data_IF_929925319219
#
_entry.id   IF_929925319219
#
_cell.length_a   1.000
_cell.length_b   1.000
_cell.length_c   1.000
_cell.angle_alpha   90.00
_cell.angle_beta   90.00
_cell.angle_gamma   90.00
#
_symmetry.space_group_name_H-M   'P 1'
#
loop_
_entity.id
_entity.type
_entity.pdbx_description
1 polymer ?
#
# COMPACT_ATOMS: atom_id res chain seq x y z
N UNK A 1 10.49 -14.94 21.65
CA UNK A 1 9.08 -14.06 20.88
C UNK A 1 9.28 -14.18 19.32
N UNK A 2 8.33 -14.84 19.60
CA UNK A 2 8.35 -14.61 17.76
C UNK A 2 8.34 -12.76 17.12
N UNK A 3 9.31 -12.61 15.88
CA UNK A 3 9.33 -11.32 15.08
C UNK A 3 8.40 -11.27 14.58
N UNK A 4 7.93 -10.38 14.10
CA UNK A 4 6.86 -9.69 13.39
C UNK A 4 7.05 -9.94 11.73
N UNK A 5 6.45 -10.93 11.06
CA UNK A 5 6.87 -10.97 9.95
C UNK A 5 5.72 -10.77 8.89
N UNK A 6 5.83 -9.40 8.04
CA UNK A 6 4.82 -8.89 7.04
C UNK A 6 4.49 -9.37 5.83
N UNK A 7 5.73 -10.71 5.33
CA UNK A 7 5.34 -11.30 3.85
C UNK A 7 4.03 -11.72 3.34
N UNK A 8 3.76 -11.57 2.68
CA UNK A 8 2.36 -11.91 2.36
C UNK A 8 1.66 -10.68 1.48
N UNK A 9 0.36 -11.33 0.86
CA UNK A 9 -0.10 -10.02 0.34
C UNK A 9 -1.15 -9.35 0.94
N UNK A 10 -1.31 -7.98 0.82
CA UNK A 10 -2.14 -7.16 1.48
C UNK A 10 -2.86 -6.43 0.27
N UNK A 11 -3.83 -6.09 0.94
CA UNK A 11 -5.01 -5.27 0.05
C UNK A 11 -4.98 -3.47 0.99
N UNK A 12 -5.05 -2.67 0.39
CA UNK A 12 -4.97 -1.08 0.63
C UNK A 12 -5.71 -0.30 0.52
N UNK A 13 -6.14 1.38 1.01
CA UNK A 13 -6.44 1.98 -0.29
C UNK A 13 -5.65 3.21 0.51
N UNK A 14 -5.55 4.43 -0.46
CA UNK A 14 -4.63 5.25 -0.31
C UNK A 14 -5.13 6.53 -0.52
N UNK A 15 -5.26 7.67 0.05
CA UNK A 15 -7.03 8.79 0.54
C UNK A 15 -6.00 10.11 0.05
N UNK A 16 -5.94 11.31 -0.69
CA UNK A 16 -5.40 12.56 -0.69
C UNK A 16 -6.10 12.99 -0.50
N UNK A 17 -4.90 14.10 0.24
CA UNK A 17 -5.80 15.22 1.37
C UNK A 17 -6.84 16.22 0.43
N UNK A 18 -7.83 16.33 2.03
CA UNK A 18 -8.94 17.06 1.48
C UNK A 18 -8.25 19.02 1.57
N UNK A 19 -7.34 19.42 2.47
CA UNK A 19 -6.83 20.27 2.09
C UNK A 19 -7.11 21.01 0.73
N UNK A 20 -7.86 22.14 1.19
CA UNK A 20 -8.47 23.31 0.25
C UNK A 20 -6.96 23.67 -0.62
N UNK A 21 -5.89 23.83 -0.32
CA UNK A 21 -4.92 24.30 -0.77
C UNK A 21 -4.21 23.30 -1.71
N UNK A 22 -4.46 22.22 -1.12
CA UNK A 22 -3.20 20.76 -1.68
C UNK A 22 -4.76 20.62 -2.53
N UNK A 23 -5.69 20.26 -2.40
CA UNK A 23 -6.50 19.24 -3.06
C UNK A 23 -7.58 20.34 -3.07
N UNK A 24 -7.90 21.59 -4.27
CA UNK A 24 -8.70 22.59 -3.94
C UNK A 24 -10.24 21.88 -4.79
N UNK A 25 -9.88 21.14 -5.55
CA UNK A 25 -10.93 20.50 -6.25
C UNK A 25 -11.50 19.58 -5.95
N UNK A 26 -11.01 18.62 -4.84
CA UNK A 26 -11.52 17.37 -3.83
C UNK A 26 -11.75 16.33 -5.12
N UNK A 27 -11.02 16.58 -6.50
CA UNK A 27 -11.47 15.60 -7.26
C UNK A 27 -10.18 14.25 -7.59
N UNK A 28 -9.57 14.04 -6.69
CA UNK A 28 -8.74 12.67 -6.44
C UNK A 28 -9.29 11.96 -5.68
N UNK A 29 -9.62 10.57 -6.00
CA UNK A 29 -10.15 10.14 -5.62
C UNK A 29 -9.59 8.59 -4.69
N UNK A 30 -10.47 8.41 -3.69
CA UNK A 30 -9.62 6.91 -2.93
C UNK A 30 -9.05 5.95 -4.05
N UNK A 31 -7.70 5.58 -3.93
CA UNK A 31 -6.97 4.39 -5.24
C UNK A 31 -6.89 3.42 -4.36
N UNK A 32 -7.41 2.37 -4.50
CA UNK A 32 -6.92 1.23 -3.67
C UNK A 32 -5.57 0.56 -4.62
N UNK A 33 -4.95 -0.34 -3.81
CA UNK A 33 -4.08 -1.04 -4.10
C UNK A 33 -3.96 -2.38 -3.94
N UNK A 34 -3.20 -3.21 -4.23
CA UNK A 34 -2.62 -5.08 -3.72
C UNK A 34 -0.91 -4.20 -3.45
N UNK A 35 -0.32 -5.22 -2.37
CA UNK A 35 0.87 -5.27 -2.34
C UNK A 35 0.77 -6.68 -2.07
N UNK A 36 2.46 -7.44 -2.44
CA UNK A 36 3.25 -8.56 -2.27
C UNK A 36 4.09 -8.22 -1.34
N UNK A 37 4.56 -8.64 -0.26
CA UNK A 37 5.59 -8.12 0.83
C UNK A 37 6.58 -9.32 0.84
N UNK A 38 7.81 -9.06 1.14
CA UNK A 38 8.65 -10.18 1.58
C UNK A 38 9.61 -9.55 2.63
N UNK A 39 9.38 -9.88 3.98
CA UNK A 39 9.85 -9.61 4.90
C UNK A 39 11.07 -10.35 5.70
N UNK A 40 12.48 -9.80 5.20
CA UNK A 40 13.71 -10.79 6.17
C UNK A 40 13.95 -10.24 6.99
N UNK A 41 13.62 -10.56 8.24
CA UNK A 41 14.24 -9.68 9.85
C UNK A 41 13.98 -8.61 9.53
N UNK A 42 12.90 -7.86 9.38
CA UNK A 42 12.75 -6.26 9.46
C UNK A 42 13.24 -5.68 8.29
N UNK A 43 13.56 -6.27 7.05
CA UNK A 43 14.06 -5.47 6.02
C UNK A 43 12.56 -5.69 4.59
N UNK A 44 11.68 -5.13 4.48
CA UNK A 44 10.77 -5.43 3.74
C UNK A 44 11.01 -4.80 2.41
N UNK A 45 10.57 -5.70 1.34
CA UNK A 45 11.03 -5.83 -0.28
C UNK A 45 9.15 -6.43 -0.95
N UNK A 46 9.12 -5.15 -1.88
CA UNK A 46 7.52 -6.16 -2.66
C UNK A 46 7.31 -5.41 -3.79
N UNK A 47 6.25 -5.64 -4.52
CA UNK A 47 5.58 -4.86 -5.40
C UNK A 47 4.16 -4.24 -4.58
N UNK A 48 3.62 -3.54 -5.35
CA UNK A 48 2.17 -2.80 -5.53
C UNK A 48 1.70 -2.78 -6.74
N UNK A 49 0.37 -2.30 -6.85
CA UNK A 49 -0.30 -2.55 -8.56
C UNK A 49 -1.30 -1.38 -7.69
N UNK A 50 -1.84 -0.83 -8.69
CA UNK A 50 -3.21 -0.12 -8.63
C UNK A 50 -3.74 0.52 -10.30
N UNK A 51 -5.18 0.53 -9.81
CA UNK A 51 -5.41 1.08 -11.06
C UNK A 51 -5.81 2.68 -11.67
N UNK A 52 -5.40 2.63 -12.45
CA UNK A 52 -4.94 3.90 -13.14
C UNK A 52 -6.55 4.64 -13.14
N UNK A 53 -6.97 5.24 -11.80
CA UNK A 53 -8.03 6.00 -11.68
C UNK A 53 -8.60 6.82 -12.26
N UNK A 54 -7.41 7.73 -12.29
CA UNK A 54 -7.39 9.30 -13.09
C UNK A 54 -7.39 9.11 -14.99
N UNK A 55 -6.72 8.07 -15.43
CA UNK A 55 -6.87 8.03 -17.02
C UNK A 55 -7.76 7.02 -17.37
N UNK A 56 -7.81 6.27 -16.66
CA UNK A 56 -8.45 4.80 -16.85
C UNK A 56 -6.85 3.92 -17.86
N UNK A 57 -6.09 3.73 -18.13
CA UNK A 57 -5.18 2.87 -18.59
C UNK A 57 -4.80 1.84 -17.55
N UNK A 58 -3.93 1.18 -18.10
CA UNK A 58 -3.68 -0.41 -17.45
C UNK A 58 -3.26 -0.06 -15.98
N UNK A 59 -3.34 -0.75 -15.48
CA UNK A 59 -3.01 -0.64 -14.01
C UNK A 59 -1.30 -0.30 -13.70
N UNK A 60 -1.20 0.21 -12.65
CA UNK A 60 0.48 1.15 -12.61
C UNK A 60 0.67 0.11 -11.49
N UNK A 61 1.90 -0.47 -11.96
CA UNK A 61 3.01 -1.43 -11.25
C UNK A 61 3.80 -0.52 -9.98
N UNK A 62 4.62 -1.26 -8.64
CA UNK A 62 5.49 -0.22 -8.26
C UNK A 62 6.19 -1.17 -7.52
N UNK A 63 7.30 -0.50 -7.14
CA UNK A 63 8.16 -1.43 -6.30
C UNK A 63 8.29 -0.76 -4.64
N UNK A 64 8.52 -1.35 -4.07
CA UNK A 64 8.55 -0.76 -2.47
C UNK A 64 9.57 -1.51 -1.65
N UNK A 65 10.37 -0.52 -1.17
CA UNK A 65 11.68 -0.93 -0.03
C UNK A 65 11.68 -0.31 1.22
N UNK A 66 11.89 -0.79 2.18
CA UNK A 66 11.89 -0.26 3.40
C UNK A 66 11.72 -0.89 4.90
N UNK A 67 11.56 -1.24 5.57
CA UNK A 67 11.86 -1.72 7.16
C UNK A 67 10.90 -1.37 8.15
N UNK A 68 10.77 -2.57 9.00
CA UNK A 68 9.73 -2.41 10.10
C UNK A 68 10.80 -2.77 11.10
N UNK A 69 10.22 -2.46 12.44
CA UNK A 69 10.53 -2.31 13.63
C UNK A 69 9.74 -3.35 14.65
N UNK A 70 8.50 -3.83 14.16
CA UNK A 70 7.48 -4.59 14.90
C UNK A 70 6.41 -3.82 14.75
N UNK A 71 6.55 -2.78 14.69
CA UNK A 71 5.37 -1.43 15.45
C UNK A 71 5.34 -0.04 14.31
N UNK A 72 6.24 -0.33 13.81
CA UNK A 72 6.09 1.30 12.59
C UNK A 72 6.42 0.41 11.33
N UNK A 73 5.79 0.41 10.15
CA UNK A 73 6.26 0.37 9.03
C UNK A 73 6.85 1.17 8.19
N UNK A 74 8.07 1.69 7.32
CA UNK A 74 8.43 2.38 6.92
C UNK A 74 8.88 2.09 5.72
N UNK A 75 8.48 2.69 4.47
CA UNK A 75 8.95 2.17 2.78
C UNK A 75 8.78 3.49 2.47
N UNK A 76 9.35 3.42 0.79
CA UNK A 76 9.24 4.03 -0.37
C UNK A 76 8.47 3.26 -1.31
N UNK A 77 8.17 3.98 -1.73
CA UNK A 77 7.09 3.50 -3.35
C UNK A 77 7.46 4.28 -4.46
N UNK A 78 8.29 3.50 -5.42
CA UNK A 78 8.41 4.29 -6.59
C UNK A 78 7.69 3.30 -8.05
N UNK A 79 7.78 4.03 -9.33
CA UNK A 79 7.30 3.69 -10.27
C UNK A 79 8.28 2.31 -10.78
N UNK A 80 7.77 1.39 -11.74
CA UNK A 80 8.65 0.78 -12.32
C UNK A 80 8.89 1.43 -13.15
N UNK A 81 9.19 2.15 -13.71
CA UNK A 81 8.73 3.16 -15.22
C UNK A 81 10.35 3.84 -14.87
N UNK A 82 10.87 3.96 -16.04
CA UNK A 82 12.54 4.22 -16.05
C UNK A 82 12.46 5.96 -15.36
N UNK A 83 11.54 6.50 -15.14
CA UNK A 83 11.82 8.22 -15.32
C UNK A 83 10.64 8.33 -13.96
N UNK A 84 10.66 6.64 -13.14
CA UNK A 84 9.41 6.86 -12.09
C UNK A 84 9.93 7.25 -10.42
N UNK A 85 11.59 7.18 -10.61
CA UNK A 85 12.22 7.79 -9.24
C UNK A 85 12.12 9.15 -8.79
N UNK A 86 11.32 10.41 -9.71
CA UNK A 86 11.04 11.91 -9.54
C UNK A 86 9.96 11.57 -8.55
N UNK A 87 8.85 10.61 -8.50
CA UNK A 87 7.64 10.27 -7.87
C UNK A 87 7.65 9.54 -6.81
N UNK A 88 8.94 9.32 -5.69
CA UNK A 88 8.86 8.42 -5.26
C UNK A 88 7.63 9.16 -4.11
N UNK A 89 7.19 7.60 -3.14
CA UNK A 89 6.00 8.37 -2.43
C UNK A 89 6.82 7.92 -1.26
N UNK A 90 7.05 8.11 0.03
CA UNK A 90 6.82 7.96 1.29
C UNK A 90 5.93 7.24 2.23
N UNK A 91 6.23 6.30 2.70
CA UNK A 91 4.67 5.55 3.54
C UNK A 91 5.30 4.96 5.41
N UNK A 92 4.42 5.91 5.97
CA UNK A 92 5.06 5.58 7.49
C UNK A 92 4.10 5.20 8.04
N UNK A 93 3.51 3.89 8.38
CA UNK A 93 2.52 3.20 9.53
C UNK A 93 2.71 2.62 10.68
N UNK A 94 1.48 2.65 11.11
CA UNK A 94 1.68 1.94 12.64
C UNK A 94 1.39 0.19 12.37
N UNK A 95 2.00 -0.78 12.69
CA UNK A 95 1.02 -2.08 12.60
C UNK A 95 0.76 -2.59 13.74
N UNK A 96 -1.08 -2.86 13.55
CA UNK A 96 -1.59 -3.32 14.69
C UNK A 96 -1.24 -4.95 15.25
N UNK A 97 -1.47 -4.87 16.34
CA UNK A 97 -0.59 -5.77 17.17
C UNK A 97 -0.62 -7.33 17.00
N UNK A 98 -1.75 -7.45 15.72
CA UNK A 98 -1.92 -9.19 15.09
C UNK A 98 -0.95 -8.79 14.21
N UNK A 99 -0.19 -8.28 13.78
CA UNK A 99 0.23 -7.43 12.85
C UNK A 99 -0.90 -7.93 11.44
N UNK A 100 -2.01 -7.36 11.33
CA UNK A 100 -2.79 -7.93 9.67
C UNK A 100 -2.94 -6.34 9.27
N UNK A 101 -2.73 -4.97 10.25
CA UNK A 101 -3.51 -3.99 9.53
C UNK A 101 -2.29 -3.09 9.15
N UNK A 102 -1.98 -2.23 8.95
CA UNK A 102 -1.08 -1.13 8.99
C UNK A 102 -1.99 0.53 8.26
N UNK A 103 -2.00 1.34 9.65
CA UNK A 103 -2.07 2.93 9.09
C UNK A 103 -1.42 3.22 9.16
N UNK A 104 -1.43 4.46 8.16
CA UNK A 104 -0.45 5.83 8.48
C UNK A 104 -0.57 7.05 7.32
N UNK A 105 0.31 7.92 6.61
CA UNK A 105 0.37 8.90 6.35
C UNK A 105 1.85 8.28 5.07
N UNK A 106 1.20 8.54 4.19
CA UNK A 106 2.34 8.73 3.14
C UNK A 106 2.37 10.16 2.38
N UNK A 107 3.58 10.57 1.83
CA UNK A 107 4.10 11.77 1.51
C UNK A 107 5.13 11.60 0.74
N UNK A 108 5.28 13.27 -0.40
CA UNK A 108 5.74 13.31 -1.43
C UNK A 108 7.23 14.38 -1.15
N UNK A 109 7.81 14.70 -1.88
CA UNK A 109 9.21 16.19 -1.30
C UNK A 109 8.68 16.96 -1.51
N UNK A 110 7.26 17.12 -2.69
CA UNK A 110 6.86 18.63 -2.51
C UNK A 110 5.29 19.01 -1.53
N UNK A 111 5.21 18.01 -0.68
CA UNK A 111 4.47 18.60 0.69
C UNK A 111 3.26 17.51 0.33
N UNK A 112 2.84 16.80 -0.73
CA UNK A 112 1.77 16.73 -0.78
C UNK A 112 1.39 15.11 0.44
N UNK A 113 0.56 15.17 0.91
CA UNK A 113 0.63 14.03 2.60
C UNK A 113 -0.70 13.54 2.37
N UNK A 114 -0.70 12.49 2.44
CA UNK A 114 -2.40 12.31 2.41
C UNK A 114 -2.38 11.03 3.71
N UNK A 115 -3.28 9.99 3.91
CA UNK A 115 -3.31 8.78 4.91
C UNK A 115 -3.51 7.86 3.61
N UNK A 116 -2.89 6.43 4.73
CA UNK A 116 -3.33 4.91 3.88
C UNK A 116 -3.73 4.29 5.00
N UNK A 117 -4.14 3.02 4.65
CA UNK A 117 -4.40 1.81 5.02
C UNK A 117 -4.22 0.75 4.18
N UNK A 118 -3.87 -0.30 4.81
CA UNK A 118 -3.53 -2.13 4.39
C UNK A 118 -4.45 -2.62 5.26
N UNK A 119 -4.36 -3.89 4.75
CA UNK A 119 -4.72 -4.99 5.41
C UNK A 119 -4.10 -6.51 4.78
N UNK A 120 -3.46 -7.21 5.93
CA UNK A 120 -2.94 -8.51 5.06
C UNK A 120 -4.03 -9.56 5.18
N UNK A 121 -3.91 -10.16 4.25
CA UNK A 121 -4.92 -11.58 3.46
C UNK A 121 -4.05 -12.32 4.57
N UNK A 122 -4.87 -13.18 5.50
CA UNK A 122 -4.72 -14.41 6.81
C UNK A 122 -4.86 -15.41 5.38
N UNK A 123 -4.30 -16.73 5.60
CA UNK A 123 -4.60 -17.91 4.66
C UNK A 123 -6.13 -18.12 4.56
N UNK A 124 -6.54 -18.11 6.10
CA UNK A 124 -8.05 -18.30 6.23
C UNK A 124 -8.60 -17.36 5.41
N UNK A 125 -8.70 -15.98 5.49
CA UNK A 125 -9.04 -14.54 4.82
C UNK A 125 -8.82 -14.63 3.24
N UNK A 126 -7.40 -14.91 2.72
CA UNK A 126 -7.56 -15.23 1.43
C UNK A 126 -8.23 -16.84 0.79
N UNK A 127 -8.26 -17.67 1.30
CA UNK A 127 -9.27 -18.65 0.90
C UNK A 127 -10.18 -18.16 1.07
N UNK A 128 -11.12 -17.53 1.68
CA UNK A 128 -12.40 -16.78 1.65
C UNK A 128 -13.27 -16.22 0.71
N UNK A 129 -11.95 -15.12 0.09
CA UNK A 129 -12.24 -14.78 -0.57
C UNK A 129 -11.59 -15.55 -1.98
N UNK A 130 -10.86 -16.29 -1.83
CA UNK A 130 -10.63 -17.09 -3.32
C UNK A 130 -12.20 -17.89 -3.71
N UNK A 131 -12.92 -18.89 -2.62
CA UNK A 131 -14.04 -19.24 -2.78
C UNK A 131 -15.25 -17.85 -3.24
N UNK A 132 -15.42 -17.28 -3.05
CA UNK A 132 -16.73 -16.11 -2.98
C UNK A 132 -15.75 -15.63 -4.54
N UNK A 133 -14.72 -15.48 -5.18
CA UNK A 133 -14.20 -15.35 -6.47
C UNK A 133 -14.93 -16.10 -7.69
N UNK A 134 -14.58 -17.43 -6.66
CA UNK A 134 -14.84 -18.36 -7.52
C UNK A 134 -16.67 -18.46 -7.95
N UNK A 135 -17.07 -18.80 -6.88
CA UNK A 135 -18.71 -18.72 -6.75
C UNK A 135 -19.08 -17.29 -7.53
N UNK A 136 -18.77 -16.16 -7.88
CA UNK A 136 -19.15 -14.98 -8.83
C UNK A 136 -18.46 -15.58 -10.23
N UNK A 137 -17.71 -16.45 -10.49
CA UNK A 137 -17.69 -16.19 -11.58
C UNK A 137 -18.03 -17.89 -12.74
N UNK A 138 -18.97 -18.87 -11.60
CA UNK A 138 -19.60 -19.73 -12.26
C UNK A 138 -21.03 -19.58 -12.88
#
# INVERSE_FOLDING_TARGET
>A
MADMDLTGRWTGVYFYPTDPVQNPFDDCPPTPFTAELSDAAGLVTGTTSEPDVMYGNADIPSIIDGSHDGSTLRFVKFSDAPEGFEDAIHYEGAISSDGLTVEGRWSILDGWAGTFRMQRQSGVAASLEAEAADSLTR
#
